data_IF_854425101369
#
_entry.id   IF_854425101369
#
_cell.length_a   1.000
_cell.length_b   1.000
_cell.length_c   1.000
_cell.angle_alpha   90.00
_cell.angle_beta   90.00
_cell.angle_gamma   90.00
#
_symmetry.space_group_name_H-M   'P 1'
#
loop_
_entity.id
_entity.type
_entity.pdbx_description
1 polymer ?
#
# COMPACT_ATOMS: atom_id res chain seq x y z
N UNK A 1 4.80 -23.03 -13.57
CA UNK A 1 3.37 -22.75 -13.07
C UNK A 1 3.32 -22.67 -11.23
N UNK A 2 3.32 -24.08 -10.84
CA UNK A 2 3.72 -24.28 -9.40
C UNK A 2 4.44 -23.14 -8.09
N UNK A 3 5.80 -22.79 -9.21
CA UNK A 3 6.57 -22.13 -8.13
C UNK A 3 5.81 -20.63 -8.40
N UNK A 4 5.66 -20.02 -9.59
CA UNK A 4 4.97 -18.44 -9.11
C UNK A 4 3.83 -18.18 -8.28
N UNK A 5 2.68 -19.56 -8.37
CA UNK A 5 1.61 -19.06 -7.51
C UNK A 5 2.37 -19.51 -6.09
N UNK A 6 3.00 -20.20 -5.64
CA UNK A 6 3.78 -20.41 -4.47
C UNK A 6 4.08 -18.86 -4.50
N UNK A 7 4.78 -18.51 -4.86
CA UNK A 7 5.93 -17.08 -4.47
C UNK A 7 4.45 -16.19 -4.57
N UNK A 8 3.51 -15.98 -5.32
CA UNK A 8 2.32 -14.65 -5.15
C UNK A 8 2.02 -15.38 -3.79
N UNK A 9 1.46 -16.33 -3.74
CA UNK A 9 0.69 -16.68 -2.00
C UNK A 9 1.98 -16.25 -0.56
N UNK A 10 2.97 -16.05 -1.13
CA UNK A 10 3.78 -15.38 0.57
C UNK A 10 3.51 -13.79 0.26
N UNK A 11 3.22 -13.12 -0.81
CA UNK A 11 3.05 -11.71 -1.07
C UNK A 11 1.96 -11.16 -0.29
N UNK A 12 2.38 -10.58 0.89
CA UNK A 12 1.16 -9.85 1.61
C UNK A 12 0.09 -8.97 0.70
N UNK A 13 0.58 -8.15 -0.62
CA UNK A 13 -0.87 -7.51 -1.14
C UNK A 13 -1.42 -8.93 -2.03
N UNK A 14 -1.26 -10.09 -2.05
CA UNK A 14 -2.20 -11.28 -2.95
C UNK A 14 -2.47 -12.37 -1.64
N UNK A 15 -2.12 -11.99 -0.68
CA UNK A 15 -3.39 -12.60 0.43
C UNK A 15 -4.75 -12.40 0.21
N UNK A 16 -5.74 -13.02 0.46
CA UNK A 16 -7.11 -12.60 0.69
C UNK A 16 -7.36 -12.01 2.48
N UNK A 17 -8.07 -10.83 2.17
CA UNK A 17 -8.74 -10.53 3.29
C UNK A 17 -9.56 -10.99 4.40
N UNK A 18 -9.13 -11.65 5.58
CA UNK A 18 -10.46 -12.22 6.06
C UNK A 18 -11.19 -11.76 6.55
N UNK A 19 -11.05 -10.55 6.72
CA UNK A 19 -12.37 -9.41 6.83
C UNK A 19 -13.60 -9.21 5.72
N UNK A 20 -12.92 -9.94 4.64
CA UNK A 20 -13.65 -9.31 2.94
C UNK A 20 -13.82 -10.72 2.49
N UNK A 21 -13.81 -12.18 3.25
CA UNK A 21 -14.19 -13.48 2.50
C UNK A 21 -15.79 -13.42 1.63
N UNK A 22 -16.61 -13.09 2.58
CA UNK A 22 -17.51 -13.19 2.00
C UNK A 22 -18.45 -11.64 1.53
N UNK A 23 -17.62 -10.41 1.20
CA UNK A 23 -18.16 -8.85 0.90
C UNK A 23 -18.87 -8.60 -0.41
N UNK A 24 -18.78 -10.07 -1.04
CA UNK A 24 -19.60 -10.06 -2.32
C UNK A 24 -21.44 -10.32 -1.81
N UNK A 25 -21.40 -10.61 -0.16
CA UNK A 25 -23.30 -10.91 0.23
C UNK A 25 -23.78 -10.14 0.74
N UNK A 26 -22.66 -9.19 1.42
CA UNK A 26 -23.12 -7.96 2.28
C UNK A 26 -24.28 -6.88 2.12
N UNK A 27 -24.82 -6.22 2.52
CA UNK A 27 -25.36 -4.69 1.40
C UNK A 27 -24.20 -3.67 1.71
N UNK A 28 -25.16 -2.92 0.74
CA UNK A 28 -24.03 -1.35 0.16
C UNK A 28 -23.30 -1.11 1.26
N UNK A 29 -23.83 -0.87 2.63
CA UNK A 29 -23.41 -0.40 3.73
C UNK A 29 -22.78 -0.97 4.98
N UNK A 30 -22.90 -2.43 4.23
CA UNK A 30 -21.60 -3.09 5.13
C UNK A 30 -20.26 -3.01 4.67
N UNK A 31 -20.81 -2.74 3.39
CA UNK A 31 -19.61 -3.19 1.97
C UNK A 31 -18.58 -2.03 2.40
N UNK A 32 -18.69 -0.89 2.50
CA UNK A 32 -18.25 0.49 2.11
C UNK A 32 -18.09 0.40 4.42
N UNK A 33 -18.76 -0.08 5.34
CA UNK A 33 -17.97 -0.15 6.38
C UNK A 33 -16.93 -1.35 6.21
N UNK A 34 -16.80 -2.19 5.84
CA UNK A 34 -15.41 -3.23 5.80
C UNK A 34 -14.40 -2.52 4.93
N UNK A 35 -14.83 -1.40 4.02
CA UNK A 35 -13.84 -0.85 3.44
C UNK A 35 -13.18 0.17 4.15
N UNK A 36 -14.01 1.21 5.33
CA UNK A 36 -13.57 2.35 5.85
C UNK A 36 -13.12 1.66 7.09
N UNK A 37 -13.43 0.62 7.68
CA UNK A 37 -12.16 -0.19 8.90
C UNK A 37 -10.67 -0.46 8.18
N UNK A 38 -10.54 -1.11 6.96
CA UNK A 38 -9.08 -1.22 6.27
C UNK A 38 -8.42 -0.19 5.82
N UNK A 39 -9.73 0.68 5.93
CA UNK A 39 -8.30 2.43 5.13
C UNK A 39 -8.13 3.29 6.83
N UNK A 40 -9.05 2.79 8.09
CA UNK A 40 -8.03 3.47 8.97
C UNK A 40 -7.13 2.70 9.47
N UNK A 41 -6.35 1.57 8.92
CA UNK A 41 -5.55 1.10 9.50
C UNK A 41 -4.26 1.39 8.39
N UNK A 42 -4.63 2.43 7.01
CA UNK A 42 -3.33 2.93 6.65
C UNK A 42 -2.69 3.84 7.47
N UNK A 43 -3.66 4.52 8.10
CA UNK A 43 -2.72 6.11 8.96
C UNK A 43 -1.75 5.23 10.29
N UNK A 44 -2.19 4.17 10.44
CA UNK A 44 -1.84 3.55 11.79
C UNK A 44 -0.47 2.68 11.33
N UNK A 45 -0.34 2.27 9.50
CA UNK A 45 0.61 1.96 9.20
C UNK A 45 1.57 2.85 8.74
N UNK A 46 0.92 3.74 8.18
CA UNK A 46 1.96 5.57 8.09
C UNK A 46 2.70 5.92 9.35
N UNK A 47 1.82 5.30 10.45
CA UNK A 47 2.77 5.82 11.72
C UNK A 47 3.92 5.32 12.29
N UNK A 48 3.88 4.23 12.02
CA UNK A 48 5.27 3.03 11.80
C UNK A 48 6.22 3.69 11.24
N UNK A 49 6.40 4.08 9.79
CA UNK A 49 6.87 4.49 9.32
C UNK A 49 7.78 6.05 9.48
N UNK A 50 7.32 6.76 10.34
CA UNK A 50 7.39 8.09 10.53
C UNK A 50 8.95 8.08 11.00
N UNK A 51 9.75 7.47 11.13
CA UNK A 51 11.25 7.88 11.45
C UNK A 51 11.89 7.75 9.80
N UNK A 52 11.49 7.15 9.02
CA UNK A 52 11.97 6.99 7.38
C UNK A 52 11.75 7.80 6.72
N UNK A 53 10.17 8.22 7.07
CA UNK A 53 9.43 9.39 6.47
C UNK A 53 10.52 10.49 6.78
N UNK A 54 10.71 10.60 8.18
CA UNK A 54 11.58 11.60 8.46
C UNK A 54 13.13 11.88 7.76
N UNK A 55 13.78 10.67 7.79
CA UNK A 55 15.08 10.44 7.11
C UNK A 55 14.88 10.86 5.03
N UNK A 56 13.58 10.40 4.83
CA UNK A 56 14.06 10.71 3.46
C UNK A 56 13.42 11.94 3.39
N UNK A 57 12.38 12.82 4.03
CA UNK A 57 12.15 14.30 4.00
C UNK A 57 13.56 14.85 3.95
N UNK A 58 14.81 14.49 5.07
CA UNK A 58 15.76 15.29 5.27
C UNK A 58 17.08 15.26 4.21
N UNK A 59 16.88 13.77 3.28
CA UNK A 59 17.66 13.82 2.15
C UNK A 59 17.44 14.62 1.18
N UNK A 60 16.22 14.69 1.04
CA UNK A 60 15.44 15.37 -0.17
C UNK A 60 15.33 16.58 -0.11
N UNK A 61 15.84 17.51 1.16
CA UNK A 61 15.95 18.73 1.28
C UNK A 61 17.18 18.29 0.86
N UNK A 62 18.11 18.29 1.76
CA UNK A 62 19.62 18.44 1.22
C UNK A 62 19.97 18.27 -0.22
N UNK A 63 19.29 17.57 -0.90
CA UNK A 63 19.35 17.58 -2.34
C UNK A 63 19.44 19.00 -3.28
N UNK A 64 17.81 19.79 -2.82
CA UNK A 64 17.25 20.85 -3.14
C UNK A 64 18.34 21.89 -2.62
N UNK A 65 18.78 21.72 -1.81
CA UNK A 65 19.93 22.55 -1.11
C UNK A 65 21.00 22.85 -2.10
N UNK A 66 21.21 22.11 -2.75
CA UNK A 66 22.42 21.49 -3.95
C UNK A 66 22.11 21.66 -5.23
N UNK A 67 20.98 21.77 -5.90
CA UNK A 67 20.32 22.26 -6.87
C UNK A 67 19.50 21.10 -7.64
N UNK A 68 19.51 19.99 -6.70
CA UNK A 68 19.19 18.46 -7.06
C UNK A 68 17.52 18.48 -7.36
N UNK A 69 17.18 17.12 -7.44
CA UNK A 69 15.09 17.19 -8.01
C UNK A 69 15.29 15.53 -7.25
N UNK A 70 13.57 15.57 -6.93
CA UNK A 70 13.24 14.57 -6.91
C UNK A 70 12.55 14.34 -7.65
N UNK A 71 12.57 12.69 -8.28
CA UNK A 71 12.27 11.85 -9.45
C UNK A 71 11.08 10.62 -8.67
N UNK A 72 9.56 10.97 -9.17
CA UNK A 72 8.82 9.62 -8.85
C UNK A 72 8.58 8.96 -9.84
N UNK A 73 8.57 8.08 -9.90
CA UNK A 73 8.89 6.65 -11.32
C UNK A 73 7.53 5.84 -10.47
N UNK A 74 6.68 5.52 -11.50
CA UNK A 74 5.73 4.52 -11.25
C UNK A 74 6.27 3.48 -12.66
N UNK A 75 5.85 2.24 -12.29
CA UNK A 75 5.89 0.96 -13.29
C UNK A 75 4.55 1.53 -13.86
N UNK A 76 4.53 1.30 -15.95
CA UNK A 76 4.08 1.24 -16.40
C UNK A 76 2.66 0.17 -15.92
N UNK A 77 1.21 0.56 -15.54
CA UNK A 77 0.70 -0.25 -15.42
C UNK A 77 0.57 -1.09 -16.84
N UNK A 78 0.92 -2.23 -17.05
CA UNK A 78 -0.38 -3.26 -17.84
C UNK A 78 -1.59 -2.41 -18.36
N UNK A 79 -2.00 -1.62 -19.06
CA UNK A 79 -3.10 -1.72 -19.33
C UNK A 79 -3.54 -2.75 -20.20
N UNK A 80 -4.74 -3.74 -20.01
CA UNK A 80 -4.93 -4.57 -20.76
C UNK A 80 -4.92 -5.19 -21.83
#
# INVERSE_FOLDING_TARGET
MSQLLNALGQMITEQRNPNSMNIDRLSALDIVQVINQEDKQVAIAVEQCLPQIAQAVEKIVQAFEKGGRLFMSVPARAED
#
